data_IF_847116309407
#
_entry.id   IF_847116309407
#
_cell.length_a   1.000
_cell.length_b   1.000
_cell.length_c   1.000
_cell.angle_alpha   90.00
_cell.angle_beta   90.00
_cell.angle_gamma   90.00
#
_symmetry.space_group_name_H-M   'P 1'
#
loop_
_entity.id
_entity.type
_entity.pdbx_description
1 polymer ?
#
# COMPACT_ATOMS: atom_id res chain seq x y z
N UNK A 1 24.69 0.73 -11.31
CA UNK A 1 23.48 0.25 -12.08
C UNK A 1 22.89 -0.81 -11.84
N UNK A 2 23.95 -1.70 -12.72
CA UNK A 2 23.34 -3.32 -12.36
C UNK A 2 23.01 -3.50 -11.07
N UNK A 3 23.35 -3.19 -10.03
CA UNK A 3 22.74 -3.22 -8.53
C UNK A 3 21.31 -2.84 -8.44
N UNK A 4 20.91 -2.14 -9.29
CA UNK A 4 19.46 -1.68 -9.16
C UNK A 4 18.25 -2.79 -9.61
N UNK A 5 18.45 -2.88 -11.01
CA UNK A 5 18.36 -4.14 -11.93
C UNK A 5 18.30 -5.40 -11.11
N UNK A 6 19.39 -5.97 -11.06
CA UNK A 6 19.61 -6.99 -9.79
C UNK A 6 18.37 -7.17 -8.75
N UNK A 7 19.08 -6.18 -7.63
CA UNK A 7 17.67 -5.64 -6.73
C UNK A 7 16.11 -5.84 -7.43
N UNK A 8 15.79 -5.13 -8.13
CA UNK A 8 14.46 -5.14 -8.94
C UNK A 8 13.80 -6.74 -9.10
N UNK A 9 14.70 -7.28 -9.43
CA UNK A 9 14.21 -8.16 -9.71
C UNK A 9 14.33 -9.90 -8.62
N UNK A 10 15.47 -9.63 -7.96
CA UNK A 10 15.34 -10.69 -6.64
C UNK A 10 13.86 -10.06 -5.77
N UNK A 11 13.78 -8.77 -5.51
CA UNK A 11 12.49 -8.19 -4.93
C UNK A 11 11.24 -8.71 -5.43
N UNK A 12 11.12 -8.76 -7.11
CA UNK A 12 10.06 -8.87 -7.84
C UNK A 12 9.09 -10.39 -8.04
N UNK A 13 10.66 -11.39 -7.57
CA UNK A 13 10.60 -12.64 -7.41
C UNK A 13 10.50 -13.54 -6.58
N UNK A 14 11.02 -12.37 -5.39
CA UNK A 14 11.38 -13.08 -3.92
C UNK A 14 11.98 -14.13 -4.11
N UNK A 15 13.24 -13.96 -4.71
CA UNK A 15 14.35 -15.20 -4.83
C UNK A 15 14.63 -15.01 -3.52
N UNK A 16 15.40 -14.14 -2.80
CA UNK A 16 16.36 -13.89 -2.00
C UNK A 16 16.06 -11.89 -1.65
N UNK A 17 15.41 -12.09 -0.44
CA UNK A 17 15.03 -10.69 0.07
C UNK A 17 16.02 -9.94 0.84
N UNK A 18 17.37 -10.97 1.86
CA UNK A 18 18.43 -10.36 2.13
C UNK A 18 19.57 -10.01 0.81
N UNK A 19 19.57 -10.58 0.09
CA UNK A 19 20.52 -10.31 -1.05
C UNK A 19 19.90 -8.96 -2.03
N UNK A 20 18.19 -9.15 -2.02
CA UNK A 20 17.87 -8.42 -2.78
C UNK A 20 18.47 -6.95 -1.74
N UNK A 21 17.93 -6.48 -0.42
CA UNK A 21 18.67 -5.73 0.07
C UNK A 21 20.07 -5.34 0.01
N UNK A 22 20.88 -6.02 0.31
CA UNK A 22 22.21 -5.84 -0.14
C UNK A 22 22.77 -5.17 -1.49
N UNK A 23 21.81 -5.42 -2.42
CA UNK A 23 21.75 -4.42 -3.68
C UNK A 23 21.26 -3.74 -4.30
N UNK A 24 20.27 -3.13 -3.43
CA UNK A 24 19.51 -1.77 -2.91
C UNK A 24 20.70 -0.90 -2.45
N UNK A 25 21.23 -1.63 -1.10
CA UNK A 25 22.08 -0.58 -0.92
C UNK A 25 23.56 -0.49 -1.88
N UNK A 26 24.22 -1.36 -2.19
CA UNK A 26 25.04 -1.14 -3.15
C UNK A 26 24.59 0.17 -4.29
N UNK A 27 23.43 0.43 -4.77
CA UNK A 27 22.54 1.28 -5.81
C UNK A 27 22.84 2.39 -4.97
N UNK A 28 22.48 2.40 -3.38
CA UNK A 28 22.35 3.61 -2.77
C UNK A 28 23.82 4.09 -2.28
N UNK A 29 24.59 3.42 -2.35
CA UNK A 29 26.05 3.94 -2.16
C UNK A 29 26.77 4.30 -3.80
N UNK A 30 26.19 3.34 -4.98
CA UNK A 30 26.58 4.56 -6.35
C UNK A 30 26.00 5.43 -6.71
N UNK A 31 25.20 6.06 -6.08
CA UNK A 31 24.26 7.11 -6.44
C UNK A 31 24.83 8.12 -5.87
N UNK A 32 24.87 7.95 -4.21
CA UNK A 32 25.70 8.71 -3.66
C UNK A 32 27.21 9.10 -4.01
N UNK A 33 27.77 8.57 -4.42
CA UNK A 33 28.97 8.52 -4.98
C UNK A 33 29.29 8.95 -6.73
N UNK A 34 27.90 9.19 -7.29
CA UNK A 34 27.58 9.49 -8.63
C UNK A 34 26.85 11.05 -8.57
N UNK A 35 26.82 11.41 -7.72
CA UNK A 35 26.20 13.10 -6.82
C UNK A 35 24.96 13.07 -7.43
N UNK A 36 23.33 13.35 -7.06
CA UNK A 36 22.78 13.73 -7.96
C UNK A 36 22.48 15.18 -6.61
N UNK A 37 23.44 15.75 -7.91
CA UNK A 37 23.80 17.60 -6.77
C UNK A 37 22.43 18.45 -7.84
N UNK A 38 22.04 19.60 -7.44
CA UNK A 38 21.00 20.34 -8.24
C UNK A 38 22.46 21.09 -8.95
N UNK A 39 22.23 21.69 -10.46
CA UNK A 39 23.56 22.24 -11.30
C UNK A 39 24.23 23.11 -10.14
N UNK A 40 23.61 24.18 -9.14
CA UNK A 40 24.40 24.88 -8.55
C UNK A 40 25.69 24.45 -7.96
N UNK A 41 25.61 23.16 -7.58
CA UNK A 41 26.44 22.72 -6.67
C UNK A 41 27.97 21.89 -6.95
N UNK A 42 27.69 21.42 -8.56
CA UNK A 42 28.89 21.00 -9.00
C UNK A 42 29.54 21.83 -9.84
N UNK A 43 30.30 22.96 -9.39
CA UNK A 43 30.98 23.83 -10.23
C UNK A 43 32.67 22.81 -11.21
N UNK A 44 32.61 21.49 -10.85
CA UNK A 44 33.63 20.73 -11.90
C UNK A 44 33.27 20.08 -12.32
N UNK A 45 32.31 19.74 -12.80
CA UNK A 45 31.82 18.44 -13.52
C UNK A 45 31.33 19.16 -15.15
N UNK A 46 31.24 18.94 -16.20
CA UNK A 46 30.27 19.33 -17.50
C UNK A 46 28.90 19.00 -17.31
N UNK A 47 28.16 19.57 -17.21
CA UNK A 47 26.52 20.00 -17.27
C UNK A 47 26.35 18.47 -18.18
N UNK A 48 25.18 17.53 -17.17
CA UNK A 48 24.92 16.21 -18.09
C UNK A 48 24.07 16.95 -18.52
N UNK A 49 23.89 16.22 -20.11
CA UNK A 49 22.61 16.86 -20.89
C UNK A 49 21.59 16.69 -20.45
N UNK A 50 20.55 17.58 -20.43
CA UNK A 50 19.20 17.44 -19.94
C UNK A 50 18.51 15.80 -19.64
N UNK A 51 18.90 14.76 -20.86
CA UNK A 51 18.04 13.80 -20.22
C UNK A 51 19.00 12.94 -19.57
N UNK A 52 20.50 12.97 -19.43
CA UNK A 52 21.29 12.63 -18.42
C UNK A 52 20.76 13.17 -17.20
N UNK A 53 20.31 14.40 -16.96
CA UNK A 53 19.93 14.83 -15.58
C UNK A 53 18.90 14.23 -14.83
N UNK A 54 17.78 14.28 -15.93
CA UNK A 54 16.33 13.49 -15.85
C UNK A 54 16.35 11.96 -15.91
N UNK A 55 17.22 11.07 -16.13
CA UNK A 55 17.44 10.16 -16.18
C UNK A 55 17.77 9.83 -15.00
N UNK A 56 19.27 10.36 -14.67
CA UNK A 56 19.96 10.10 -13.06
C UNK A 56 18.73 10.63 -11.86
N UNK A 57 17.76 11.66 -12.01
CA UNK A 57 16.80 12.03 -10.93
C UNK A 57 16.06 10.95 -10.84
N UNK A 58 15.54 10.31 -12.10
CA UNK A 58 14.37 9.23 -11.94
C UNK A 58 14.58 7.84 -11.34
N UNK A 59 16.26 7.53 -11.53
CA UNK A 59 16.76 6.36 -11.21
C UNK A 59 16.88 6.69 -9.56
N UNK A 60 17.59 7.81 -9.32
CA UNK A 60 17.48 8.10 -7.39
C UNK A 60 16.14 8.33 -6.75
N UNK A 61 15.21 8.90 -7.36
CA UNK A 61 13.65 8.77 -7.07
C UNK A 61 13.22 6.97 -6.88
N UNK A 62 13.60 6.21 -8.26
CA UNK A 62 13.42 4.19 -8.19
C UNK A 62 13.71 3.58 -6.57
N UNK A 63 15.30 4.48 -6.48
CA UNK A 63 15.76 3.40 -5.19
C UNK A 63 15.44 3.94 -4.39
N UNK A 64 15.28 5.40 -4.01
CA UNK A 64 14.59 5.97 -2.82
C UNK A 64 12.87 5.09 -2.31
N UNK A 65 11.88 4.85 -3.91
CA UNK A 65 10.68 4.02 -3.73
C UNK A 65 11.07 2.82 -2.77
N UNK A 66 12.27 2.02 -3.38
CA UNK A 66 12.56 0.34 -2.76
C UNK A 66 13.09 0.80 -1.69
N UNK A 67 13.64 1.75 -0.97
CA UNK A 67 14.15 1.68 0.32
C UNK A 67 13.01 2.23 1.27
N UNK A 68 12.54 2.78 0.80
CA UNK A 68 10.91 3.61 1.16
C UNK A 68 10.65 1.98 1.76
N UNK A 69 10.13 1.49 0.54
CA UNK A 69 9.38 0.09 0.64
C UNK A 69 10.05 -1.05 1.73
N UNK A 70 11.46 -1.35 1.61
CA UNK A 70 12.00 -1.96 2.65
C UNK A 70 12.03 -1.69 4.21
N UNK A 71 11.88 0.23 3.97
CA UNK A 71 11.50 0.28 5.93
C UNK A 71 10.59 -0.08 6.17
N UNK A 72 9.45 -0.17 5.17
CA UNK A 72 8.15 -0.62 5.93
C UNK A 72 7.93 -2.10 5.93
N UNK A 73 8.21 -2.83 4.83
CA UNK A 73 8.25 -4.37 4.45
C UNK A 73 9.11 -5.01 5.60
N UNK A 74 10.40 -4.74 5.63
CA UNK A 74 11.33 -5.24 6.37
C UNK A 74 12.28 -4.31 7.57
N UNK A 75 11.71 -3.57 8.24
CA UNK A 75 12.07 -2.74 9.24
C UNK A 75 13.51 -2.31 8.90
N UNK A 76 13.52 -2.19 7.45
CA UNK A 76 15.59 -1.50 7.20
C UNK A 76 15.20 -0.06 6.73
N UNK A 77 16.20 0.94 8.15
CA UNK A 77 16.24 1.75 8.23
C UNK A 77 16.88 2.59 6.61
N UNK A 78 15.79 3.45 6.32
CA UNK A 78 16.52 4.52 5.38
C UNK A 78 18.04 5.48 5.57
N UNK A 79 18.21 5.75 3.99
CA UNK A 79 19.36 6.47 4.63
C UNK A 79 19.33 7.56 3.23
N UNK A 80 18.59 7.36 2.18
CA UNK A 80 18.57 8.44 1.47
C UNK A 80 17.47 9.59 1.03
N UNK A 81 17.51 10.73 1.92
CA UNK A 81 16.58 12.15 1.45
C UNK A 81 15.78 12.56 0.05
N UNK A 82 15.10 12.32 0.31
CA UNK A 82 14.31 13.37 -1.18
C UNK A 82 14.67 14.25 -1.94
N UNK A 83 15.01 14.30 -3.05
CA UNK A 83 15.27 15.40 -3.37
C UNK A 83 14.22 16.78 -3.18
N UNK A 84 14.65 17.49 -3.82
CA UNK A 84 14.41 19.03 -3.73
C UNK A 84 12.57 19.48 -4.39
N UNK A 85 13.21 17.90 -5.86
CA UNK A 85 12.27 18.41 -6.83
C UNK A 85 12.13 17.57 -7.07
N UNK A 86 10.92 16.94 -7.89
CA UNK A 86 10.28 15.72 -8.91
C UNK A 86 11.54 16.17 -10.10
N UNK A 87 11.65 14.44 -11.02
CA UNK A 87 12.55 14.10 -11.64
C UNK A 87 11.88 15.37 -12.91
N UNK A 88 12.91 16.12 -13.77
CA UNK A 88 12.89 16.82 -15.31
C UNK A 88 11.87 16.01 -16.05
N UNK A 89 11.01 16.21 -16.74
CA UNK A 89 10.25 16.07 -17.99
C UNK A 89 11.28 15.44 -18.89
N UNK A 90 11.36 14.23 -19.35
CA UNK A 90 12.06 13.71 -20.48
C UNK A 90 11.53 12.96 -21.82
N UNK A 91 11.72 13.76 -22.82
CA UNK A 91 10.80 13.63 -23.90
C UNK A 91 10.67 12.48 -24.60
N UNK A 92 12.10 11.67 -23.88
CA UNK A 92 11.79 9.55 -24.37
C UNK A 92 10.98 8.83 -23.58
N UNK A 93 10.25 9.40 -22.70
CA UNK A 93 9.04 8.83 -21.54
C UNK A 93 7.53 9.58 -22.35
N UNK A 94 6.69 8.32 -23.04
CA UNK A 94 5.63 8.29 -22.72
C UNK A 94 4.79 9.54 -21.40
N UNK A 95 4.12 10.22 -21.49
CA UNK A 95 3.28 11.54 -20.66
C UNK A 95 2.87 10.84 -19.45
N UNK A 96 2.09 9.01 -19.83
CA UNK A 96 1.27 8.29 -18.86
C UNK A 96 2.95 7.80 -18.01
N UNK A 97 3.12 7.65 -18.48
CA UNK A 97 4.94 6.50 -17.81
C UNK A 97 5.29 8.18 -16.95
N UNK A 98 5.65 9.24 -17.03
CA UNK A 98 5.93 10.34 -16.49
C UNK A 98 4.72 10.63 -15.35
N UNK A 99 3.68 10.83 -15.31
CA UNK A 99 2.39 10.92 -14.52
C UNK A 99 1.98 10.06 -13.58
N UNK A 100 2.48 8.60 -14.28
CA UNK A 100 2.55 7.40 -12.95
C UNK A 100 3.91 7.52 -11.75
N UNK A 101 5.29 7.82 -12.73
CA UNK A 101 6.29 7.81 -11.66
C UNK A 101 6.44 8.79 -10.68
N UNK A 102 5.67 10.17 -11.54
CA UNK A 102 5.55 11.43 -10.38
C UNK A 102 4.29 11.29 -9.14
N UNK A 103 3.15 10.14 -9.73
CA UNK A 103 2.30 9.75 -8.83
C UNK A 103 2.81 8.81 -7.30
N UNK A 104 3.80 8.17 -8.21
CA UNK A 104 4.23 6.80 -7.17
C UNK A 104 5.49 7.50 -6.47
N UNK A 105 6.19 8.44 -6.63
CA UNK A 105 6.68 9.47 -6.04
C UNK A 105 6.17 10.11 -4.81
N UNK A 106 5.21 10.69 -5.02
CA UNK A 106 4.68 11.45 -4.02
C UNK A 106 3.77 10.76 -3.03
N UNK A 107 3.29 9.49 -3.37
CA UNK A 107 3.29 8.00 -2.57
C UNK A 107 3.71 7.83 -1.10
N UNK A 108 5.13 7.53 -1.61
CA UNK A 108 6.03 7.25 -1.39
C UNK A 108 7.14 8.00 -0.55
N UNK A 109 7.13 9.66 -0.85
CA UNK A 109 7.32 10.44 -0.14
C UNK A 109 6.42 11.25 1.20
N UNK A 110 5.63 10.24 1.62
CA UNK A 110 4.82 10.34 2.24
C UNK A 110 5.39 9.59 3.88
N UNK A 111 5.87 8.56 3.37
CA UNK A 111 7.11 8.14 4.40
C UNK A 111 8.17 8.62 4.70
N UNK A 112 8.20 9.89 5.02
CA UNK A 112 9.10 10.51 5.57
C UNK A 112 9.57 10.09 7.23
N UNK A 113 10.55 10.62 7.38
CA UNK A 113 11.49 10.32 9.03
C UNK A 113 10.38 10.25 10.17
N UNK A 114 9.38 11.12 9.81
CA UNK A 114 8.24 10.82 10.98
C UNK A 114 7.23 10.04 11.00
N UNK A 115 6.98 9.39 9.97
CA UNK A 115 6.20 8.54 9.59
C UNK A 115 6.70 7.16 9.77
N UNK A 116 7.99 6.54 8.89
CA UNK A 116 8.84 5.42 9.39
C UNK A 116 9.25 5.50 11.29
N UNK A 117 9.63 5.88 11.57
CA UNK A 117 9.95 6.31 13.44
C UNK A 117 8.51 5.72 14.31
N UNK A 118 7.78 6.20 13.63
CA UNK A 118 5.87 6.13 14.04
C UNK A 118 5.89 4.57 13.83
N UNK A 119 6.05 3.80 12.50
CA UNK A 119 6.11 3.00 12.37
C UNK A 119 6.85 1.72 12.67
N UNK A 120 8.32 1.98 13.25
CA UNK A 120 9.26 1.21 13.59
C UNK A 120 9.44 1.40 15.17
N UNK A 121 8.98 2.38 15.87
CA UNK A 121 9.54 2.50 16.98
C UNK A 121 8.31 2.49 18.13
N UNK A 122 7.95 2.11 19.09
CA UNK A 122 6.82 2.12 19.98
C UNK A 122 6.76 3.52 20.74
N UNK A 123 8.12 3.93 21.22
CA UNK A 123 8.29 5.38 21.87
C UNK A 123 8.74 6.57 20.32
N UNK A 124 8.33 6.93 19.69
CA UNK A 124 8.84 7.81 18.62
C UNK A 124 8.44 9.09 19.33
N UNK A 125 9.67 9.94 18.69
CA UNK A 125 9.59 11.71 18.78
C UNK A 125 10.08 11.91 17.46
N UNK A 126 8.87 12.88 17.36
CA UNK A 126 7.36 13.04 18.17
C UNK A 126 6.66 12.03 17.50
N UNK A 127 6.11 11.99 18.83
CA UNK A 127 4.90 10.79 18.69
C UNK A 127 3.30 11.04 17.77
N UNK A 128 2.97 10.54 16.82
CA UNK A 128 2.05 10.32 15.87
C UNK A 128 1.27 10.88 16.90
N UNK A 129 0.07 12.14 16.52
CA UNK A 129 -1.08 12.50 17.46
C UNK A 129 -2.11 12.39 16.10
N UNK A 130 -3.57 12.94 16.74
CA UNK A 130 -4.43 12.82 16.34
C UNK A 130 -4.53 13.76 14.71
N UNK A 131 -4.00 14.82 15.17
CA UNK A 131 -4.08 15.94 14.13
C UNK A 131 -2.99 15.69 12.93
N UNK A 132 -2.14 14.52 13.10
CA UNK A 132 -0.55 14.66 12.12
C UNK A 132 -1.24 12.80 11.48
N UNK A 133 -2.19 11.93 12.33
CA UNK A 133 -2.61 10.93 11.42
C UNK A 133 -3.76 11.41 10.45
N UNK A 134 -5.11 12.49 11.15
CA UNK A 134 -6.08 13.14 9.77
C UNK A 134 -5.35 14.06 8.57
N UNK A 135 -4.26 15.10 8.98
CA UNK A 135 -4.14 15.21 8.21
C UNK A 135 -3.19 14.40 6.84
N UNK A 136 -2.01 14.05 7.45
CA UNK A 136 -1.37 12.25 6.71
C UNK A 136 -2.95 11.27 5.70
N UNK A 137 -3.82 11.23 6.64
CA UNK A 137 -5.03 10.67 5.75
C UNK A 137 -5.63 11.72 4.57
N UNK A 138 -6.06 12.97 5.27
CA UNK A 138 -6.78 13.37 4.15
C UNK A 138 -5.57 14.29 3.10
N UNK A 139 -4.19 13.84 3.27
CA UNK A 139 -3.29 13.98 1.78
C UNK A 139 -3.63 12.88 0.85
N UNK A 140 -3.24 11.21 1.86
CA UNK A 140 -3.45 10.08 1.02
C UNK A 140 -4.52 10.01 0.42
N UNK A 141 -6.09 10.39 0.86
CA UNK A 141 -7.05 10.60 0.16
C UNK A 141 -7.27 11.26 -0.78
N UNK A 142 -6.99 12.27 -0.97
CA UNK A 142 -6.62 13.44 -2.31
C UNK A 142 -6.08 12.44 -3.30
N UNK A 143 -4.63 11.66 -3.05
CA UNK A 143 -4.51 10.78 -3.82
C UNK A 143 -4.80 9.58 -4.79
N UNK A 144 -5.79 9.21 -3.55
CA UNK A 144 -6.24 8.23 -3.98
C UNK A 144 -7.24 8.29 -5.56
N UNK A 145 -7.82 9.47 -5.24
CA UNK A 145 -8.90 10.29 -6.49
C UNK A 145 -7.78 10.62 -7.78
N UNK A 146 -8.02 9.67 -8.76
CA UNK A 146 -7.18 9.93 -10.02
C UNK A 146 -8.26 11.22 -10.69
N UNK A 147 -7.76 11.40 -11.29
CA UNK A 147 -8.50 13.15 -12.07
C UNK A 147 -9.01 12.17 -13.28
N UNK A 148 -10.02 13.04 -13.95
CA UNK A 148 -10.34 12.58 -15.10
C UNK A 148 -8.93 12.41 -16.05
N UNK A 149 -8.08 13.08 -16.30
CA UNK A 149 -7.09 13.67 -17.11
C UNK A 149 -6.05 12.21 -16.88
N UNK A 150 -5.82 11.74 -15.40
CA UNK A 150 -5.17 10.93 -15.13
C UNK A 150 -5.49 9.78 -15.28
N UNK A 151 -6.75 9.36 -15.44
CA UNK A 151 -7.49 7.81 -15.83
C UNK A 151 -7.61 7.61 -17.15
N UNK A 152 -7.38 9.08 -18.10
CA UNK A 152 -7.08 8.69 -19.51
C UNK A 152 -5.41 8.95 -19.82
N UNK A 153 -4.61 9.23 -19.37
CA UNK A 153 -3.88 9.05 -19.53
C UNK A 153 -2.70 7.81 -19.40
N UNK A 154 -3.46 7.12 -17.86
CA UNK A 154 -3.05 6.33 -17.37
C UNK A 154 -3.46 4.66 -17.47
N UNK A 155 -2.22 3.96 -17.76
CA UNK A 155 -2.41 2.70 -18.39
C UNK A 155 -3.69 1.68 -16.80
N UNK A 156 -4.44 0.83 -17.19
CA UNK A 156 -5.01 0.33 -16.08
C UNK A 156 -4.13 -0.31 -14.78
N UNK A 157 -2.80 -0.92 -15.40
CA UNK A 157 -2.15 -1.63 -14.33
C UNK A 157 -1.11 0.03 -13.47
N UNK A 158 -1.07 0.76 -14.20
CA UNK A 158 -0.48 1.85 -13.71
C UNK A 158 -1.43 2.75 -12.85
N UNK A 159 -3.15 2.66 -12.94
CA UNK A 159 -4.13 2.92 -12.35
C UNK A 159 -4.17 2.21 -10.91
N UNK A 160 -3.66 0.95 -11.15
CA UNK A 160 -3.72 -0.57 -10.13
C UNK A 160 -2.76 0.11 -9.12
N UNK A 161 -1.48 0.34 -9.41
CA UNK A 161 0.02 0.39 -8.64
C UNK A 161 -0.49 1.56 -7.88
N UNK A 162 -1.16 3.06 -8.43
CA UNK A 162 -1.31 4.06 -7.54
C UNK A 162 -2.22 3.60 -6.72
N UNK A 163 -3.49 3.26 -6.59
CA UNK A 163 -4.52 2.85 -6.14
C UNK A 163 -4.49 1.95 -5.07
N UNK A 164 -3.55 1.13 -5.02
CA UNK A 164 -3.59 0.18 -4.34
C UNK A 164 -1.83 -0.04 -3.34
N UNK A 165 -1.04 1.14 -3.72
CA UNK A 165 -0.31 1.78 -2.98
C UNK A 165 -0.82 3.12 -2.15
N UNK A 166 -1.96 3.58 -2.66
CA UNK A 166 -2.32 4.44 -1.61
C UNK A 166 -3.28 3.53 -0.49
N UNK A 167 -4.06 3.06 -0.73
CA UNK A 167 -4.81 1.58 0.31
C UNK A 167 -3.96 1.72 1.46
N UNK A 168 -2.85 0.75 0.77
CA UNK A 168 -1.40 0.38 1.75
C UNK A 168 -1.29 1.26 2.97
N UNK A 169 -0.92 2.53 2.04
CA UNK A 169 -0.07 3.68 3.39
C UNK A 169 -1.42 4.18 4.09
N UNK A 170 -2.64 4.05 3.86
CA UNK A 170 -3.81 4.42 4.75
C UNK A 170 -3.74 3.31 5.56
N UNK A 171 -3.45 1.95 5.30
CA UNK A 171 -3.39 1.00 6.37
C UNK A 171 -2.40 0.93 7.64
N UNK A 172 -1.41 1.44 7.15
CA UNK A 172 0.01 1.19 7.97
C UNK A 172 -0.61 2.61 8.36
N UNK A 173 -0.93 3.93 8.15
CA UNK A 173 -1.31 4.87 9.00
C UNK A 173 -2.49 4.80 9.73
N UNK A 174 -3.26 3.94 9.33
CA UNK A 174 -4.42 3.78 10.92
C UNK A 174 -3.93 2.40 11.88
N UNK A 175 -2.59 1.83 11.34
CA UNK A 175 -2.15 0.91 12.50
C UNK A 175 -1.02 1.17 13.35
N UNK A 176 -0.48 2.78 12.64
CA UNK A 176 0.09 3.60 13.68
C UNK A 176 -0.78 4.09 14.53
N UNK A 177 -2.08 4.61 14.12
CA UNK A 177 -3.38 4.89 15.07
C UNK A 177 -3.67 4.14 15.86
N UNK A 178 -3.92 2.96 15.73
CA UNK A 178 -4.45 1.58 16.33
C UNK A 178 -3.19 1.46 17.92
N UNK A 179 -1.86 1.46 16.91
CA UNK A 179 -0.90 1.41 18.46
C UNK A 179 -0.37 2.29 19.60
N UNK A 180 -1.07 3.48 18.91
CA UNK A 180 -1.45 5.08 19.91
C UNK A 180 -2.07 4.93 20.55
N UNK A 181 -3.44 4.04 20.41
CA UNK A 181 -4.58 4.09 21.19
C UNK A 181 -5.66 5.02 20.78
N UNK A 182 -5.29 5.97 19.30
CA UNK A 182 -6.07 7.19 18.87
C UNK A 182 -7.29 6.78 18.29
N UNK A 183 -7.81 5.67 17.64
CA UNK A 183 -8.95 5.73 17.21
C UNK A 183 -9.97 4.99 18.15
N UNK A 184 -11.07 5.71 17.57
CA UNK A 184 -12.53 5.33 18.05
C UNK A 184 -13.06 4.20 17.29
N UNK A 185 -14.23 3.98 18.01
CA UNK A 185 -15.37 2.99 17.77
C UNK A 185 -16.30 3.87 17.04
N UNK A 186 -17.09 4.85 16.56
CA UNK A 186 -17.55 6.27 15.98
C UNK A 186 -17.34 5.63 14.56
N UNK A 187 -18.03 5.17 14.15
CA UNK A 187 -17.99 4.97 12.31
C UNK A 187 -18.19 5.95 11.90
N UNK A 188 -18.63 7.05 11.80
CA UNK A 188 -18.56 8.34 11.14
C UNK A 188 -17.09 9.01 11.41
N UNK A 189 -16.58 8.92 12.01
CA UNK A 189 -15.11 9.33 12.35
C UNK A 189 -14.27 8.68 11.14
N UNK A 190 -15.02 8.63 10.04
CA UNK A 190 -13.78 8.25 8.93
C UNK A 190 -12.26 7.24 8.92
N UNK A 191 -11.68 7.88 8.80
CA UNK A 191 -10.08 7.33 8.70
C UNK A 191 -9.50 6.85 10.11
N UNK A 192 -10.46 7.80 11.29
CA UNK A 192 -10.02 7.07 12.55
C UNK A 192 -10.90 6.10 13.27
N UNK A 193 -11.72 5.46 12.74
CA UNK A 193 -12.58 4.77 12.81
C UNK A 193 -11.99 3.11 13.57
N UNK A 194 -11.81 3.08 14.07
CA UNK A 194 -11.92 1.35 14.13
C UNK A 194 -12.04 0.45 13.30
N UNK A 195 -13.22 0.50 12.29
CA UNK A 195 -13.32 0.11 11.54
C UNK A 195 -13.25 0.01 10.31
N UNK A 196 -12.62 1.62 10.31
CA UNK A 196 -12.01 2.11 8.39
C UNK A 196 -11.33 0.86 7.78
N UNK A 197 -10.59 -0.35 8.05
CA UNK A 197 -10.02 -1.10 7.26
C UNK A 197 -10.95 -2.08 6.42
N UNK A 198 -12.06 -2.38 7.43
CA UNK A 198 -13.57 -2.97 6.74
C UNK A 198 -14.02 -1.67 5.23
N UNK A 199 -14.25 -0.90 5.50
CA UNK A 199 -14.46 -0.11 4.43
C UNK A 199 -13.63 -0.07 3.37
N UNK A 200 -11.97 -0.38 3.66
CA UNK A 200 -10.87 -0.18 2.85
C UNK A 200 -11.28 -1.46 2.10
N UNK A 201 -10.96 -2.37 2.36
CA UNK A 201 -11.68 -4.10 1.80
C UNK A 201 -12.41 -3.77 0.55
N UNK A 202 -13.81 -3.11 1.18
CA UNK A 202 -14.48 -3.27 0.36
C UNK A 202 -13.93 -2.17 -1.15
N UNK A 203 -13.72 -1.43 -0.95
CA UNK A 203 -12.92 -0.55 -2.08
C UNK A 203 -12.22 -1.23 -3.06
N UNK A 204 -11.09 -1.99 -2.18
CA UNK A 204 -10.22 -2.83 -3.23
C UNK A 204 -10.85 -3.59 -3.39
N UNK A 205 -11.91 -4.57 -3.20
CA UNK A 205 -12.48 -5.84 -3.44
C UNK A 205 -13.19 -5.34 -5.32
N UNK A 206 -13.72 -4.08 -5.06
CA UNK A 206 -14.65 -3.66 -6.57
C UNK A 206 -13.46 -3.04 -7.17
N UNK A 207 -12.29 -2.52 -6.39
CA UNK A 207 -10.94 -2.50 -7.28
C UNK A 207 -10.24 -3.37 -8.16
N UNK A 208 -10.62 -4.81 -7.62
CA UNK A 208 -9.71 -5.70 -8.31
C UNK A 208 -10.58 -6.52 -8.90
N UNK A 209 -12.51 -6.19 -8.67
CA UNK A 209 -13.40 -7.11 -9.79
C UNK A 209 -13.37 -6.27 -10.96
N UNK A 210 -12.95 -4.92 -11.12
CA UNK A 210 -13.07 -4.63 -12.78
C UNK A 210 -11.46 -4.46 -13.26
N UNK A 211 -10.60 -4.77 -12.56
CA UNK A 211 -9.32 -4.99 -13.56
C UNK A 211 -9.00 -6.11 -13.44
N UNK A 212 -8.18 -6.42 -14.78
CA UNK A 212 -7.40 -8.03 -15.02
C UNK A 212 -6.93 -8.59 -14.36
N UNK A 213 -6.72 -9.59 -13.51
CA UNK A 213 -5.40 -9.99 -12.58
C UNK A 213 -3.81 -9.87 -13.41
N UNK A 214 -3.68 -9.84 -15.03
CA UNK A 214 -2.55 -10.06 -15.28
C UNK A 214 -1.90 -8.25 -15.17
N UNK A 215 -2.66 -7.46 -15.21
CA UNK A 215 -2.68 -5.96 -15.20
C UNK A 215 -2.16 -5.73 -13.63
N UNK A 216 -2.37 -6.69 -12.95
CA UNK A 216 -2.19 -6.54 -11.13
C UNK A 216 -0.51 -7.21 -10.84
N UNK A 217 -0.46 -8.43 -11.54
CA UNK A 217 0.53 -9.41 -11.92
C UNK A 217 1.68 -9.17 -12.24
N UNK A 218 1.75 -8.39 -13.07
CA UNK A 218 2.92 -7.47 -13.85
C UNK A 218 4.02 -6.38 -13.08
N UNK A 219 3.27 -6.12 -11.99
CA UNK A 219 4.02 -5.51 -10.67
C UNK A 219 5.04 -6.41 -10.01
N UNK A 220 4.56 -7.72 -10.34
CA UNK A 220 5.42 -9.07 -9.35
C UNK A 220 4.77 -8.53 -7.88
N UNK A 221 5.63 -9.39 -6.80
CA UNK A 221 5.05 -9.76 -5.96
C UNK A 221 4.88 -8.35 -4.81
N UNK A 222 5.63 -7.20 -5.72
CA UNK A 222 5.52 -5.70 -4.16
C UNK A 222 3.69 -5.40 -4.25
N UNK A 223 3.48 -5.64 -5.24
CA UNK A 223 2.20 -5.48 -5.22
C UNK A 223 0.72 -6.27 -4.39
N UNK A 224 1.20 -7.33 -4.35
CA UNK A 224 0.91 -8.39 -3.66
C UNK A 224 0.90 -8.70 -2.21
N UNK A 225 2.06 -7.88 -1.96
CA UNK A 225 2.39 -7.77 -0.65
C UNK A 225 1.11 -7.08 0.28
N UNK A 226 1.10 -5.58 -0.79
CA UNK A 226 0.28 -4.61 -0.36
C UNK A 226 -0.82 -4.60 0.22
N UNK A 227 -1.54 -5.73 -0.75
CA UNK A 227 -2.80 -6.43 -1.04
C UNK A 227 -3.00 -7.09 -0.29
N UNK A 228 -1.79 -8.44 0.71
CA UNK A 228 -1.65 -8.71 1.58
C UNK A 228 -1.89 -8.10 2.83
N UNK A 229 -1.01 -7.68 3.13
CA UNK A 229 -1.02 -6.68 4.57
C UNK A 229 -2.66 -6.05 4.69
N UNK A 230 -3.01 -5.08 3.12
CA UNK A 230 -4.94 -4.85 3.68
C UNK A 230 -5.16 -5.65 4.12
N UNK A 231 -5.48 -7.36 3.51
CA UNK A 231 -6.23 -8.39 3.71
C UNK A 231 -6.14 -8.93 5.34
N UNK A 232 -4.37 -9.03 5.72
CA UNK A 232 -4.14 -9.45 6.47
C UNK A 232 -4.56 -8.59 7.85
N UNK A 233 -5.17 -7.05 7.58
CA UNK A 233 -5.54 -6.07 8.56
C UNK A 233 -6.81 -6.11 8.94
N UNK A 234 -7.87 -6.48 7.78
CA UNK A 234 -9.15 -6.41 7.68
C UNK A 234 -9.26 -8.18 8.41
N UNK A 235 -8.42 -9.40 8.48
CA UNK A 235 -8.94 -9.94 9.18
C UNK A 235 -8.74 -10.18 10.61
N UNK A 236 -7.60 -8.86 10.60
CA UNK A 236 -7.20 -9.53 12.66
C UNK A 236 -8.35 -8.11 13.48
N UNK A 237 -9.12 -7.60 12.42
CA UNK A 237 -10.49 -6.69 12.89
C UNK A 237 -11.57 -7.71 12.90
N UNK A 238 -11.45 -8.68 12.02
CA UNK A 238 -12.59 -9.27 12.21
C UNK A 238 -12.49 -10.82 12.84
N UNK A 239 -11.38 -10.87 13.49
CA UNK A 239 -11.39 -11.75 14.64
C UNK A 239 -11.50 -11.08 15.54
N UNK A 240 -11.41 -9.40 16.18
CA UNK A 240 -11.34 -8.95 17.08
C UNK A 240 -12.93 -8.74 17.52
N UNK A 241 -14.35 -8.54 16.55
CA UNK A 241 -15.50 -8.28 16.42
C UNK A 241 -16.27 -9.50 16.91
N UNK A 242 -16.85 -9.62 17.90
CA UNK A 242 -18.39 -10.40 18.19
C UNK A 242 -19.34 -10.74 18.02
N UNK A 243 -20.12 -11.20 17.62
CA UNK A 243 -21.03 -11.86 16.45
C UNK A 243 -22.30 -10.53 17.02
N UNK A 244 -22.21 -10.09 18.14
CA UNK A 244 -23.04 -9.20 18.71
C UNK A 244 -23.09 -7.27 17.90
N UNK A 245 -21.99 -7.46 17.49
CA UNK A 245 -21.40 -5.56 16.83
C UNK A 245 -22.06 -5.27 15.93
N UNK A 246 -22.69 -5.82 15.15
CA UNK A 246 -23.22 -5.19 13.65
C UNK A 246 -23.83 -6.53 12.94
N UNK A 247 -25.19 -6.85 13.42
CA UNK A 247 -25.56 -7.75 12.63
C UNK A 247 -25.75 -7.81 11.00
N UNK A 248 -25.81 -6.96 10.42
CA UNK A 248 -25.97 -6.63 9.06
C UNK A 248 -24.66 -6.44 8.04
N UNK A 249 -24.10 -5.54 8.32
CA UNK A 249 -22.60 -5.17 7.80
C UNK A 249 -21.48 -6.23 8.23
N UNK A 250 -21.70 -7.07 9.00
CA UNK A 250 -20.56 -8.04 9.09
C UNK A 250 -20.28 -8.91 7.75
N UNK A 251 -21.50 -9.57 7.11
CA UNK A 251 -21.24 -10.23 6.72
C UNK A 251 -20.79 -10.27 5.38
N UNK A 252 -21.32 -9.26 5.04
CA UNK A 252 -20.64 -7.89 3.78
C UNK A 252 -19.07 -7.65 3.61
N UNK A 253 -18.81 -7.31 5.05
CA UNK A 253 -16.87 -7.32 5.48
C UNK A 253 -16.48 -9.21 5.42
N UNK A 254 -16.90 -9.83 6.00
CA UNK A 254 -16.66 -11.38 5.80
C UNK A 254 -16.48 -11.58 4.43
N UNK A 255 -17.67 -11.26 3.55
CA UNK A 255 -17.82 -11.38 1.82
C UNK A 255 -16.74 -10.68 1.48
N UNK A 256 -16.24 -9.20 1.53
CA UNK A 256 -15.12 -8.88 1.36
C UNK A 256 -13.71 -9.44 1.27
N UNK A 257 -13.22 -9.97 2.73
CA UNK A 257 -12.09 -10.91 3.22
C UNK A 257 -12.51 -11.81 2.56
N UNK A 258 -13.12 -12.68 2.34
CA UNK A 258 -13.19 -14.10 1.63
C UNK A 258 -12.89 -13.84 0.22
N UNK A 259 -13.05 -12.73 -1.04
CA UNK A 259 -12.96 -12.69 -1.98
C UNK A 259 -11.28 -11.98 -1.71
N UNK A 260 -10.79 -11.25 -1.14
CA UNK A 260 -9.35 -11.15 -1.52
C UNK A 260 -8.69 -12.18 -0.67
N UNK A 261 -8.94 -12.78 0.22
CA UNK A 261 -8.38 -14.28 0.46
C UNK A 261 -8.19 -15.11 -0.99
N UNK A 262 -9.50 -15.01 -1.95
CA UNK A 262 -9.50 -16.15 -2.84
C UNK A 262 -8.58 -15.75 -3.62
N UNK A 263 -8.92 -14.25 -4.04
CA UNK A 263 -8.34 -13.40 -4.55
C UNK A 263 -6.32 -13.67 -4.97
N UNK A 264 -6.15 -13.23 -3.71
CA UNK A 264 -4.66 -13.67 -3.41
C UNK A 264 -4.22 -14.72 -3.75
N UNK A 265 -4.62 -16.23 -3.62
CA UNK A 265 -4.59 -17.58 -3.39
C UNK A 265 -4.45 -18.05 -5.00
N UNK A 266 -5.06 -17.30 -5.89
CA UNK A 266 -5.25 -17.59 -7.27
C UNK A 266 -3.89 -16.61 -7.76
N UNK A 267 -2.91 -16.02 -7.80
CA UNK A 267 -1.96 -15.39 -7.96
C UNK A 267 -0.35 -16.11 -7.64
N UNK A 268 -0.05 -16.33 -9.31
CA UNK A 268 1.31 -16.90 -9.10
C UNK A 268 2.68 -16.87 -8.11
N UNK A 269 2.57 -15.54 -7.99
CA UNK A 269 3.61 -15.15 -7.04
C UNK A 269 3.49 -15.00 -5.80
N UNK A 270 1.73 -15.16 -5.16
CA UNK A 270 1.82 -14.77 -3.67
C UNK A 270 2.35 -15.88 -2.74
N UNK A 271 3.17 -15.21 -1.89
CA UNK A 271 3.74 -16.48 -0.83
C UNK A 271 3.49 -17.30 -0.20
N UNK A 272 3.94 -18.53 -0.15
CA UNK A 272 3.72 -19.57 0.57
C UNK A 272 3.56 -19.26 2.78
N UNK A 273 4.60 -18.32 2.70
CA UNK A 273 4.16 -18.02 4.52
C UNK A 273 2.96 -17.26 4.72
N UNK A 274 2.53 -16.15 3.92
CA UNK A 274 1.32 -15.45 3.83
C UNK A 274 0.22 -16.01 3.25
N UNK A 275 -0.06 -17.11 2.40
CA UNK A 275 -1.13 -18.02 2.49
C UNK A 275 -1.28 -18.68 3.57
N UNK A 276 -0.48 -19.67 4.31
CA UNK A 276 -0.34 -19.97 5.33
C UNK A 276 -0.85 -18.77 6.37
N UNK A 277 -0.75 -17.83 6.68
CA UNK A 277 -0.92 -16.73 7.47
C UNK A 277 -2.54 -16.29 7.09
N UNK A 278 -3.06 -16.83 5.97
CA UNK A 278 -4.15 -15.93 6.04
C UNK A 278 -4.96 -17.37 5.92
N UNK A 279 -4.84 -18.58 5.70
CA UNK A 279 -5.50 -19.97 5.89
C UNK A 279 -5.76 -19.69 7.72
N UNK A 280 -4.83 -19.73 8.02
CA UNK A 280 -5.18 -19.78 9.62
C UNK A 280 -6.26 -19.08 10.13
N UNK A 281 -6.17 -17.61 9.91
CA UNK A 281 -7.30 -15.98 9.90
C UNK A 281 -8.45 -16.36 9.43
N UNK A 282 -8.35 -17.22 8.33
CA UNK A 282 -10.12 -17.87 7.74
C UNK A 282 -10.05 -18.52 8.41
N UNK A 283 -9.91 -20.00 8.91
CA UNK A 283 -10.46 -20.98 9.76
C UNK A 283 -10.71 -20.16 10.85
N UNK A 284 -10.01 -19.64 11.37
CA UNK A 284 -10.60 -18.43 13.07
C UNK A 284 -12.26 -17.83 12.63
N UNK A 285 -12.04 -17.30 11.32
CA UNK A 285 -13.18 -16.27 11.00
C UNK A 285 -14.37 -17.60 10.77
N UNK A 286 -14.17 -18.43 10.29
CA UNK A 286 -15.22 -18.95 10.17
C UNK A 286 -15.65 -19.87 11.46
N UNK A 287 -14.99 -19.79 12.41
CA UNK A 287 -15.20 -20.70 14.11
C UNK A 287 -16.18 -19.83 14.44
N UNK A 288 -15.53 -18.45 14.50
CA UNK A 288 -16.63 -17.14 14.91
C UNK A 288 -17.59 -17.07 14.37
N UNK A 289 -18.17 -16.95 13.15
CA UNK A 289 -19.18 -17.08 11.89
C UNK A 289 -19.47 -18.07 10.95
N UNK A 290 -20.10 -19.29 11.89
CA UNK A 290 -20.21 -20.56 11.15
C UNK A 290 -21.15 -19.93 9.96
N UNK A 291 -21.10 -20.22 9.02
CA UNK A 291 -21.70 -20.62 7.74
C UNK A 291 -23.84 -20.43 8.61
N UNK A 292 -24.11 -21.49 8.78
CA UNK A 292 -25.40 -22.20 9.41
C UNK A 292 -25.84 -20.55 10.11
N UNK A 293 -24.97 -19.81 11.01
CA UNK A 293 -25.96 -18.90 11.42
C UNK A 293 -25.87 -17.47 11.08
N UNK A 294 -25.39 -17.47 9.67
CA UNK A 294 -25.95 -16.29 8.82
C UNK A 294 -27.31 -16.58 8.18
N UNK A 295 -27.29 -17.86 7.37
CA UNK A 295 -29.07 -18.34 6.53
C UNK A 295 -29.94 -18.13 7.69
N UNK A 296 -29.60 -18.40 9.44
CA UNK A 296 -31.06 -18.46 10.02
C UNK A 296 -31.82 -16.86 10.29
N UNK A 297 -30.63 -15.85 9.99
CA UNK A 297 -30.90 -14.69 9.98
C UNK A 297 -32.08 -13.68 8.89
N UNK A 298 -31.84 -14.35 7.79
CA UNK A 298 -32.26 -14.34 6.58
C UNK A 298 -34.04 -14.58 6.43
N UNK A 299 -33.95 -15.67 6.91
CA UNK A 299 -35.63 -16.73 7.63
C UNK A 299 -36.02 -16.04 8.38
N UNK A 300 -35.61 -15.15 9.72
CA UNK A 300 -35.80 -14.38 10.29
C UNK A 300 -36.66 -13.27 9.88
N UNK A 301 -36.24 -12.55 9.03
CA UNK A 301 -36.39 -11.44 8.23
C UNK A 301 -37.21 -11.71 7.22
N UNK A 302 -37.52 -12.57 6.87
CA UNK A 302 -38.75 -13.15 5.77
C UNK A 302 -39.96 -13.25 6.65
N UNK A 303 -39.87 -13.89 7.39
CA UNK A 303 -41.03 -13.96 8.85
C UNK A 303 -41.61 -13.02 9.44
N UNK A 304 -40.20 -11.66 9.61
CA UNK A 304 -41.06 -10.58 10.30
C UNK A 304 -41.90 -9.53 9.18
N UNK A 305 -41.59 -9.74 7.66
CA UNK A 305 -42.42 -9.06 6.81
C UNK A 305 -43.41 -9.42 6.45
N UNK A 306 -44.06 -10.40 6.90
CA UNK A 306 -44.99 -11.18 6.01
C UNK A 306 -46.23 -11.16 7.32
N UNK A 307 -46.66 -10.55 8.28
CA UNK A 307 -47.25 -10.21 9.39
C UNK A 307 -48.27 -8.97 9.28
N UNK A 308 -48.43 -7.91 8.34
CA UNK A 308 -48.87 -6.76 7.94
C UNK A 308 -49.91 -7.15 6.63
N UNK A 309 -50.75 -7.76 6.95
CA UNK A 309 -51.73 -7.77 6.96
C UNK A 309 -52.85 -7.97 7.26
#
# INVERSE_FOLDING_TARGET
MTSVCVHVCLLAHHVDDDMAFVYLREAVTGMQILGTRAPEESRADPPLSQNGAAQRQRLYWLIFIHERYAAIADFRAPILVPLSSLPEPDGALDAGIQQWYTGIIERFSMLDGVFITNWTTKDSHPPADIAWIEEKQSQLSQCVELSGQQRQLLTVMQQADLVVTSYWLRTLLWQIALSKFLLTTDTSAESMSIFFPLRLSHQLQWLLTTISRDAIEVHGAGILRKIFDITNTVADILIQLTPSTLRGDIEERIGDFIFLYDYLNTMSRFHDAEKKMLREKRERIDVFFPRESMVGSDLQRSRSGNSEF
#
